data_IF_246708245117
#
_entry.id   IF_246708245117
#
_cell.length_a   1.000
_cell.length_b   1.000
_cell.length_c   1.000
_cell.angle_alpha   90.00
_cell.angle_beta   90.00
_cell.angle_gamma   90.00
#
_symmetry.space_group_name_H-M   'P 1'
#
loop_
_entity.id
_entity.type
_entity.pdbx_description
1 polymer ?
#
# COMPACT_ATOMS: atom_id res chain seq x y z
N UNK A 1 32.15 16.14 49.70
CA UNK A 1 33.86 16.58 49.31
C UNK A 1 33.25 16.75 47.85
N UNK A 2 33.44 18.04 47.69
CA UNK A 2 33.66 18.84 46.50
C UNK A 2 34.58 18.25 45.53
N UNK A 3 33.96 18.36 44.04
CA UNK A 3 35.08 18.18 43.12
C UNK A 3 36.24 19.30 42.96
N UNK A 4 37.37 18.75 42.52
CA UNK A 4 38.42 19.56 42.57
C UNK A 4 39.17 19.02 41.37
N UNK A 5 40.11 20.05 40.82
CA UNK A 5 40.65 19.56 39.28
C UNK A 5 42.65 20.36 39.49
N UNK A 6 43.08 19.80 39.83
CA UNK A 6 44.59 20.19 39.44
C UNK A 6 45.21 20.93 38.58
N UNK A 7 45.31 22.50 38.81
CA UNK A 7 45.97 22.84 38.07
C UNK A 7 47.63 23.55 37.75
N UNK A 8 48.34 23.58 36.85
CA UNK A 8 49.09 23.79 36.28
C UNK A 8 49.66 24.85 35.55
N UNK A 9 50.33 26.06 36.16
CA UNK A 9 51.00 26.99 34.86
C UNK A 9 52.72 27.22 35.13
N UNK A 10 53.21 28.13 34.53
CA UNK A 10 54.68 27.91 34.72
C UNK A 10 54.39 29.55 35.36
N UNK A 11 55.51 29.34 36.92
CA UNK A 11 55.69 30.49 37.53
C UNK A 11 56.34 31.88 37.03
N UNK A 12 56.11 32.94 37.32
CA UNK A 12 56.25 34.14 36.51
C UNK A 12 57.68 34.22 36.73
N UNK A 13 58.12 34.93 35.77
CA UNK A 13 59.24 35.12 35.63
C UNK A 13 60.11 36.44 36.80
N UNK A 14 61.01 36.82 37.43
CA UNK A 14 61.64 37.80 38.15
C UNK A 14 62.78 38.23 37.87
N UNK A 15 63.12 39.35 37.88
CA UNK A 15 64.34 39.78 37.89
C UNK A 15 64.21 41.23 38.70
N UNK A 16 65.65 41.21 39.31
CA UNK A 16 66.09 42.16 39.84
C UNK A 16 67.46 43.11 39.80
N UNK A 17 67.97 44.43 40.00
CA UNK A 17 68.98 44.89 39.81
C UNK A 17 70.22 44.75 40.71
N UNK A 18 69.70 43.91 42.05
CA UNK A 18 70.37 43.28 43.38
C UNK A 18 70.69 41.61 43.20
N UNK A 19 70.54 40.76 42.01
CA UNK A 19 70.85 39.75 41.96
C UNK A 19 69.73 38.68 42.29
N UNK A 20 69.73 37.49 42.97
CA UNK A 20 69.40 36.61 43.23
C UNK A 20 67.60 36.74 44.21
N UNK A 21 66.32 36.74 43.76
CA UNK A 21 65.19 36.81 43.43
C UNK A 21 64.12 35.86 44.43
N UNK A 22 64.21 36.06 45.59
CA UNK A 22 62.92 34.37 46.44
C UNK A 22 61.88 35.29 45.81
N UNK A 23 61.21 33.86 45.32
CA UNK A 23 59.84 33.95 44.76
C UNK A 23 59.15 32.70 45.51
N UNK A 24 58.06 33.43 46.19
CA UNK A 24 57.19 32.60 47.12
C UNK A 24 55.56 32.98 46.02
N UNK A 25 54.87 31.88 46.37
CA UNK A 25 53.44 31.59 45.94
C UNK A 25 52.39 31.18 47.38
N UNK A 26 51.13 31.89 47.39
CA UNK A 26 50.06 31.78 48.14
C UNK A 26 49.65 30.02 48.18
N UNK A 27 49.30 29.82 46.51
CA UNK A 27 49.24 28.82 46.32
C UNK A 27 49.78 28.07 44.94
N UNK A 28 51.00 26.57 45.01
CA UNK A 28 51.34 26.61 44.65
C UNK A 28 51.20 25.88 43.45
N UNK A 29 51.90 25.99 42.30
CA UNK A 29 51.91 25.18 40.76
C UNK A 29 51.16 23.63 40.84
N UNK A 30 50.19 23.24 40.57
CA UNK A 30 50.25 21.96 40.39
C UNK A 30 48.79 21.64 41.74
N UNK A 31 48.30 22.96 42.56
CA UNK A 31 47.54 22.78 43.14
C UNK A 31 45.92 22.33 42.96
N UNK A 32 44.87 21.37 43.64
CA UNK A 32 43.95 21.45 43.25
C UNK A 32 42.74 22.87 43.84
N UNK A 33 42.42 22.88 42.90
CA UNK A 33 40.90 24.19 42.93
C UNK A 33 39.61 23.74 42.85
N UNK A 34 38.59 23.99 43.18
CA UNK A 34 37.16 23.87 43.30
C UNK A 34 37.09 24.75 41.94
N UNK A 35 35.54 24.50 41.49
CA UNK A 35 34.66 25.51 40.66
C UNK A 35 34.83 26.60 41.43
N UNK A 36 34.99 27.39 40.11
CA UNK A 36 35.18 29.48 40.54
C UNK A 36 36.17 29.77 40.64
N UNK A 37 36.32 31.05 41.05
CA UNK A 37 37.60 32.02 40.58
C UNK A 37 38.46 31.69 41.75
N UNK A 38 39.93 31.67 41.94
CA UNK A 38 40.80 31.75 42.85
C UNK A 38 42.14 32.34 42.04
N UNK A 39 41.81 33.58 43.31
CA UNK A 39 43.32 34.81 42.52
C UNK A 39 44.36 33.72 43.15
N UNK A 40 45.49 33.97 42.67
CA UNK A 40 47.05 33.26 43.00
C UNK A 40 47.92 34.70 43.02
N UNK A 41 48.71 34.50 44.04
CA UNK A 41 49.27 35.83 44.44
C UNK A 41 51.19 35.25 44.51
N UNK A 42 52.12 35.84 43.89
CA UNK A 42 53.09 35.37 44.02
C UNK A 42 54.07 36.69 44.54
N UNK A 43 55.16 36.55 45.43
CA UNK A 43 55.33 37.73 46.32
C UNK A 43 57.12 37.34 45.47
N UNK A 44 57.09 38.12 45.38
CA UNK A 44 59.50 38.01 44.81
C UNK A 44 60.21 39.03 45.72
N UNK A 45 60.86 38.86 46.34
CA UNK A 45 61.27 39.38 47.37
C UNK A 45 62.87 39.26 47.40
N UNK A 46 63.60 40.62 47.45
CA UNK A 46 65.21 40.93 46.98
C UNK A 46 66.43 40.41 48.34
N UNK A 47 67.35 40.74 47.90
CA UNK A 47 68.41 40.38 49.53
C UNK A 47 68.02 41.60 49.89
N UNK A 48 67.50 42.77 50.04
CA UNK A 48 67.58 43.85 50.71
C UNK A 48 65.79 43.77 51.36
N UNK A 49 65.26 42.76 50.88
CA UNK A 49 63.64 42.50 51.93
C UNK A 49 62.37 43.62 51.05
N UNK A 50 63.13 43.51 50.23
CA UNK A 50 61.70 44.66 49.48
C UNK A 50 61.23 43.26 48.53
N UNK A 51 59.59 43.38 48.91
CA UNK A 51 58.59 42.34 47.98
C UNK A 51 58.04 43.05 46.83
N UNK A 52 58.09 42.55 45.40
CA UNK A 52 56.82 43.31 44.73
C UNK A 52 56.11 41.76 44.71
N UNK A 53 54.37 42.27 44.83
CA UNK A 53 53.49 40.79 44.41
C UNK A 53 53.33 40.90 42.72
N UNK A 54 52.60 39.69 42.23
CA UNK A 54 51.67 39.72 41.08
C UNK A 54 51.25 38.37 41.04
N UNK A 55 49.42 38.76 40.93
CA UNK A 55 48.55 37.78 40.82
C UNK A 55 48.10 37.31 39.21
N UNK A 56 46.95 36.44 39.60
CA UNK A 56 46.87 36.29 38.45
C UNK A 56 45.30 35.06 38.74
N UNK A 57 44.09 35.31 37.98
CA UNK A 57 42.67 34.50 38.54
C UNK A 57 43.04 33.05 37.77
N UNK A 58 43.12 32.03 38.25
CA UNK A 58 42.48 30.69 37.92
C UNK A 58 41.02 30.66 37.87
N UNK A 59 40.41 30.58 37.04
CA UNK A 59 39.06 30.31 36.87
C UNK A 59 38.85 28.60 36.41
N UNK A 60 38.45 27.79 37.45
CA UNK A 60 37.51 27.05 36.90
C UNK A 60 36.37 26.25 36.64
N UNK A 61 35.84 26.32 35.69
CA UNK A 61 34.48 26.01 35.29
C UNK A 61 33.78 24.94 35.22
N UNK A 62 32.79 24.55 35.79
CA UNK A 62 32.34 23.06 35.77
C UNK A 62 31.61 22.73 34.16
N UNK A 63 32.03 21.54 33.55
CA UNK A 63 31.65 20.88 32.44
C UNK A 63 30.32 20.10 32.36
N UNK A 64 29.17 20.55 32.40
CA UNK A 64 27.98 20.10 32.18
C UNK A 64 28.14 18.95 30.85
N UNK A 65 27.43 17.91 30.75
CA UNK A 65 27.22 17.17 29.41
C UNK A 65 26.12 18.08 28.97
N UNK A 66 26.31 17.98 27.07
CA UNK A 66 25.70 18.61 26.53
C UNK A 66 24.07 18.29 26.90
N UNK A 67 23.20 19.26 26.28
CA UNK A 67 21.46 19.16 26.40
C UNK A 67 20.83 19.22 25.16
N UNK A 68 19.46 19.19 25.04
CA UNK A 68 18.76 19.70 24.28
C UNK A 68 18.09 20.93 24.76
N UNK A 69 18.15 21.89 23.33
CA UNK A 69 16.58 22.92 24.12
C UNK A 69 15.44 22.72 23.87
N UNK A 70 14.98 21.50 22.75
CA UNK A 70 13.64 20.98 23.24
C UNK A 70 14.14 20.12 22.77
N UNK A 71 13.72 18.59 22.71
CA UNK A 71 13.52 17.51 22.20
C UNK A 71 12.23 17.29 21.57
N UNK A 72 11.54 17.13 20.30
CA UNK A 72 10.30 16.84 19.70
C UNK A 72 9.78 16.20 20.73
N UNK A 73 8.44 16.52 20.28
CA UNK A 73 7.33 15.39 21.04
C UNK A 73 7.24 14.33 20.00
N UNK A 74 6.23 13.31 20.21
CA UNK A 74 5.80 12.27 19.72
C UNK A 74 4.98 13.36 18.22
N UNK A 75 4.84 12.73 16.98
CA UNK A 75 4.79 12.94 15.65
C UNK A 75 3.82 11.88 15.40
N UNK A 76 2.55 12.40 15.17
CA UNK A 76 1.49 11.55 14.86
C UNK A 76 0.99 12.59 12.98
N UNK A 77 0.95 11.89 11.69
CA UNK A 77 0.95 12.16 10.78
C UNK A 77 -0.25 10.53 10.12
N UNK A 78 -0.92 10.99 8.59
CA UNK A 78 -1.34 9.95 7.85
C UNK A 78 -0.12 9.82 6.66
N UNK A 79 -0.40 8.52 6.06
CA UNK A 79 0.33 8.54 5.31
C UNK A 79 0.04 9.64 3.91
N UNK A 80 1.17 9.38 3.12
CA UNK A 80 0.76 10.36 1.82
C UNK A 80 0.05 8.93 0.70
N UNK A 81 -1.23 9.56 0.18
CA UNK A 81 -2.04 8.94 -0.87
C UNK A 81 -0.89 7.79 -1.43
N UNK A 82 -1.61 6.82 -1.75
CA UNK A 82 -1.09 5.64 -2.53
C UNK A 82 0.44 5.05 -2.21
N UNK A 83 1.06 5.94 -1.41
CA UNK A 83 2.65 5.78 -1.30
C UNK A 83 2.83 4.91 0.27
N UNK A 84 2.02 4.82 1.03
CA UNK A 84 2.17 3.81 2.45
C UNK A 84 3.27 4.53 2.93
N UNK A 85 3.66 5.60 3.20
CA UNK A 85 4.75 6.42 3.46
C UNK A 85 4.28 8.12 4.04
N UNK A 86 4.81 8.92 5.10
CA UNK A 86 4.97 10.42 4.80
C UNK A 86 6.12 10.99 5.03
N UNK A 87 6.92 11.73 4.45
CA UNK A 87 7.86 12.87 4.97
C UNK A 87 7.38 13.40 6.39
N UNK A 88 8.27 13.64 6.87
CA UNK A 88 7.85 14.27 8.21
C UNK A 88 9.29 14.81 8.55
N UNK A 89 9.00 16.65 8.72
CA UNK A 89 9.63 17.29 9.04
C UNK A 89 9.60 17.87 10.77
N UNK A 90 10.91 17.34 11.19
CA UNK A 90 11.02 18.55 12.75
C UNK A 90 12.13 18.74 13.53
N UNK A 91 12.57 19.56 14.16
CA UNK A 91 13.22 20.23 14.74
C UNK A 91 14.15 20.21 15.76
N UNK A 92 15.25 19.74 15.90
CA UNK A 92 16.01 19.33 17.20
C UNK A 92 17.53 20.66 17.13
N UNK A 93 17.62 20.99 18.49
CA UNK A 93 18.88 21.57 18.35
C UNK A 93 19.38 21.49 20.23
N UNK A 94 20.69 21.05 20.07
CA UNK A 94 21.27 20.73 21.23
C UNK A 94 21.96 21.62 21.71
N UNK A 95 23.30 22.19 23.08
CA UNK A 95 23.50 23.04 23.36
C UNK A 95 24.61 22.73 24.42
N UNK A 96 25.38 23.56 24.63
CA UNK A 96 26.40 22.52 25.76
C UNK A 96 26.50 24.08 26.67
N UNK A 97 27.33 24.41 27.73
CA UNK A 97 28.03 25.17 28.90
C UNK A 97 29.15 25.80 28.09
N UNK A 98 29.98 25.00 27.79
CA UNK A 98 31.54 25.61 27.56
C UNK A 98 31.91 24.85 25.82
N UNK A 99 30.92 24.05 25.60
CA UNK A 99 31.43 23.76 23.77
C UNK A 99 29.85 24.52 23.03
N UNK A 100 30.72 25.63 22.08
CA UNK A 100 29.71 25.84 20.97
C UNK A 100 29.54 24.89 19.54
N UNK A 101 30.74 23.53 19.89
CA UNK A 101 30.73 23.32 18.36
C UNK A 101 30.50 21.07 18.78
N UNK A 102 29.63 21.40 19.07
CA UNK A 102 28.95 19.32 19.24
C UNK A 102 28.76 18.78 18.23
N UNK A 103 29.22 17.73 18.41
CA UNK A 103 28.91 16.76 17.40
C UNK A 103 27.56 16.47 17.59
N UNK A 104 26.59 16.21 16.89
CA UNK A 104 25.57 15.21 16.74
C UNK A 104 24.86 14.45 15.33
N UNK A 105 25.18 13.37 16.23
CA UNK A 105 24.29 11.91 15.44
C UNK A 105 23.02 11.96 15.46
N UNK A 106 22.22 10.94 14.57
CA UNK A 106 21.18 10.80 14.41
C UNK A 106 20.54 9.70 13.73
N UNK A 107 19.21 9.06 14.28
CA UNK A 107 19.02 7.54 13.26
C UNK A 107 18.27 8.06 12.32
N UNK A 108 17.24 9.02 12.30
CA UNK A 108 16.85 9.87 10.68
C UNK A 108 16.89 11.13 11.22
N UNK A 109 16.70 12.12 10.07
CA UNK A 109 16.52 12.74 9.64
C UNK A 109 15.69 14.24 9.75
N UNK A 110 15.14 15.09 9.76
CA UNK A 110 14.24 16.14 9.78
C UNK A 110 13.93 16.08 7.83
N UNK A 111 12.44 15.57 7.15
CA UNK A 111 12.46 15.39 6.10
C UNK A 111 12.69 14.32 5.40
N UNK A 112 13.16 13.12 6.49
CA UNK A 112 12.92 11.86 6.07
C UNK A 112 11.88 11.46 5.51
N UNK A 113 11.38 10.35 4.72
CA UNK A 113 10.12 9.85 4.78
C UNK A 113 10.14 8.32 5.32
N UNK A 114 9.12 8.26 6.31
CA UNK A 114 8.68 7.08 7.01
C UNK A 114 7.59 6.29 6.98
N UNK A 115 7.60 5.21 6.59
CA UNK A 115 6.78 4.39 6.46
C UNK A 115 5.58 4.01 7.38
N UNK A 116 4.14 3.05 7.36
CA UNK A 116 3.40 3.25 8.17
C UNK A 116 3.48 2.45 9.30
N UNK A 117 3.22 2.89 10.42
CA UNK A 117 3.21 2.46 12.20
C UNK A 117 4.49 3.66 12.95
N UNK A 118 4.61 2.82 13.70
CA UNK A 118 5.78 3.64 14.80
C UNK A 118 7.43 3.59 14.63
N UNK A 119 7.84 4.74 14.31
CA UNK A 119 9.28 4.63 14.41
C UNK A 119 10.03 5.36 15.33
N UNK A 120 11.16 5.21 16.10
CA UNK A 120 11.53 5.66 17.39
C UNK A 120 12.99 6.14 16.20
N UNK A 121 12.88 7.84 16.55
CA UNK A 121 13.79 8.66 16.31
C UNK A 121 14.64 8.65 17.50
N UNK A 122 15.92 9.17 17.60
CA UNK A 122 16.88 9.15 18.39
C UNK A 122 18.19 10.14 17.63
N UNK A 123 18.18 11.27 18.50
CA UNK A 123 19.31 12.16 18.56
C UNK A 123 20.78 12.23 19.43
N UNK A 124 21.81 11.95 19.52
CA UNK A 124 22.58 11.89 20.08
C UNK A 124 24.12 13.20 20.06
N UNK A 125 24.12 13.71 20.85
CA UNK A 125 25.03 15.23 21.18
C UNK A 125 26.21 14.53 21.75
N UNK A 126 27.14 15.10 21.32
CA UNK A 126 29.01 15.07 22.28
C UNK A 126 29.35 16.07 22.04
N UNK A 127 29.80 16.32 23.35
CA UNK A 127 31.04 17.33 23.57
C UNK A 127 32.23 16.87 22.91
N UNK A 128 33.60 18.08 22.84
CA UNK A 128 34.78 17.97 23.06
C UNK A 128 35.34 16.93 24.02
N UNK A 129 34.54 17.06 25.06
CA UNK A 129 35.34 16.17 26.42
C UNK A 129 34.90 14.19 25.92
N UNK A 130 33.50 14.01 25.34
CA UNK A 130 33.29 12.79 25.42
C UNK A 130 31.75 12.42 26.05
N UNK A 131 30.99 13.61 26.51
CA UNK A 131 30.03 14.00 27.16
C UNK A 131 28.70 13.36 26.34
N UNK A 132 28.02 12.65 26.71
CA UNK A 132 26.66 12.92 25.62
C UNK A 132 25.28 13.18 26.26
N UNK A 133 24.48 13.17 25.37
CA UNK A 133 22.95 13.30 25.95
C UNK A 133 22.53 12.59 24.76
N UNK A 134 21.38 12.12 24.79
CA UNK A 134 20.15 11.76 23.97
C UNK A 134 18.80 12.49 24.17
N UNK A 135 17.38 12.64 23.09
CA UNK A 135 16.54 12.76 22.80
C UNK A 135 16.29 12.01 21.85
N UNK A 136 14.79 11.65 22.02
CA UNK A 136 13.89 10.38 21.26
C UNK A 136 12.27 10.85 21.62
N UNK A 137 12.15 10.65 20.34
CA UNK A 137 10.59 10.60 20.31
C UNK A 137 10.03 9.94 18.86
N UNK A 138 9.12 9.70 18.67
CA UNK A 138 7.96 8.51 17.71
C UNK A 138 7.48 9.35 16.63
N UNK A 139 7.71 9.05 15.85
CA UNK A 139 6.99 9.37 14.18
C UNK A 139 6.20 8.20 14.33
N UNK A 140 4.93 8.44 14.36
CA UNK A 140 3.86 7.25 13.74
C UNK A 140 3.11 7.48 12.61
N UNK A 141 2.96 6.98 11.31
CA UNK A 141 2.25 6.96 10.31
C UNK A 141 1.49 6.29 10.27
N UNK A 142 -0.03 7.07 10.48
CA UNK A 142 -1.60 6.18 10.31
C UNK A 142 -1.71 5.58 8.74
N UNK A 143 -2.12 4.67 8.18
CA UNK A 143 -3.47 4.46 6.95
C UNK A 143 -4.55 5.36 7.37
N UNK A 144 -5.00 5.98 6.35
CA UNK A 144 -6.60 6.34 6.37
C UNK A 144 -6.95 6.26 4.43
N UNK A 145 -6.54 5.26 4.03
CA UNK A 145 -6.72 5.33 2.35
C UNK A 145 -7.39 3.83 2.86
N UNK A 146 -9.01 3.72 1.98
CA UNK A 146 -9.62 2.42 1.84
C UNK A 146 -9.23 1.76 1.20
N UNK A 147 -9.00 0.01 0.90
CA UNK A 147 -8.38 -0.44 0.25
C UNK A 147 -9.17 -0.56 -1.26
N UNK A 148 -8.59 -1.10 -1.93
CA UNK A 148 -9.16 -0.69 -3.52
C UNK A 148 -9.88 -2.13 -3.95
N UNK A 149 -10.77 -2.30 -4.52
CA UNK A 149 -10.91 -3.63 -5.17
C UNK A 149 -11.54 -3.50 -6.74
N UNK A 150 -10.79 -4.07 -7.18
CA UNK A 150 -10.71 -4.72 -8.54
C UNK A 150 -11.37 -5.55 -9.00
N UNK A 151 -11.46 -5.42 -10.07
CA UNK A 151 -12.29 -6.19 -10.85
C UNK A 151 -13.99 -6.74 -10.06
N UNK A 152 -14.31 -5.89 -9.92
CA UNK A 152 -15.84 -6.32 -9.29
C UNK A 152 -16.70 -6.84 -10.17
N UNK A 153 -17.51 -8.04 -10.08
CA UNK A 153 -18.54 -8.51 -11.21
C UNK A 153 -19.24 -7.37 -11.75
N UNK A 154 -19.97 -7.76 -12.51
CA UNK A 154 -21.36 -6.73 -13.07
C UNK A 154 -22.58 -7.51 -12.41
N UNK A 155 -23.29 -7.23 -12.91
CA UNK A 155 -24.86 -7.85 -12.34
C UNK A 155 -25.29 -9.05 -13.69
N UNK A 156 -25.56 -10.26 -13.64
CA UNK A 156 -25.05 -11.12 -14.40
C UNK A 156 -26.73 -11.80 -14.24
N UNK A 157 -27.05 -12.87 -15.17
CA UNK A 157 -28.40 -13.80 -15.34
C UNK A 157 -27.65 -15.29 -15.33
N UNK A 158 -28.35 -16.05 -14.96
CA UNK A 158 -28.09 -17.49 -15.26
C UNK A 158 -29.38 -18.04 -15.25
N UNK A 159 -28.95 -19.25 -15.66
CA UNK A 159 -30.34 -19.55 -16.68
C UNK A 159 -30.34 -21.17 -16.12
N UNK A 160 -31.62 -21.69 -15.73
CA UNK A 160 -31.83 -23.10 -15.21
C UNK A 160 -33.09 -23.83 -16.07
N UNK A 161 -33.07 -24.93 -16.13
CA UNK A 161 -33.91 -25.19 -17.51
C UNK A 161 -35.37 -25.43 -16.41
N UNK A 162 -36.40 -25.75 -17.46
CA UNK A 162 -37.79 -25.54 -16.91
C UNK A 162 -38.11 -26.44 -15.40
N UNK A 163 -38.84 -26.03 -14.61
CA UNK A 163 -39.32 -26.83 -13.58
C UNK A 163 -38.26 -26.75 -12.69
N UNK A 164 -37.18 -26.38 -12.95
CA UNK A 164 -36.28 -26.17 -11.54
C UNK A 164 -35.81 -25.00 -10.66
N UNK A 165 -35.76 -24.94 -9.51
CA UNK A 165 -35.84 -23.66 -8.38
C UNK A 165 -34.38 -23.46 -8.38
N UNK A 166 -33.36 -23.82 -9.18
CA UNK A 166 -32.40 -23.28 -8.62
C UNK A 166 -31.19 -24.01 -9.74
N UNK A 167 -30.44 -22.87 -9.46
CA UNK A 167 -29.30 -23.22 -10.45
C UNK A 167 -27.73 -23.19 -9.72
N UNK A 168 -26.50 -23.65 -9.93
CA UNK A 168 -25.36 -23.67 -9.58
C UNK A 168 -24.49 -22.18 -10.86
N UNK A 169 -23.80 -21.77 -10.12
CA UNK A 169 -23.63 -19.98 -10.71
C UNK A 169 -21.98 -19.69 -10.42
N UNK A 170 -21.17 -18.97 -11.01
CA UNK A 170 -20.04 -19.01 -11.06
C UNK A 170 -19.93 -17.49 -11.93
N UNK A 171 -18.48 -16.98 -10.63
CA UNK A 171 -18.38 -15.52 -11.63
C UNK A 171 -16.64 -15.96 -11.20
N UNK A 172 -15.91 -15.44 -11.22
CA UNK A 172 -14.71 -14.75 -10.89
C UNK A 172 -14.81 -13.58 -9.78
N UNK A 173 -13.84 -14.13 -8.66
CA UNK A 173 -14.22 -13.24 -7.52
C UNK A 173 -13.10 -11.97 -7.93
N UNK A 174 -13.31 -10.51 -7.23
CA UNK A 174 -12.71 -9.90 -7.54
C UNK A 174 -11.02 -9.66 -6.48
N UNK A 175 -10.61 -8.71 -6.75
CA UNK A 175 -9.51 -8.83 -5.74
C UNK A 175 -9.31 -7.22 -5.01
N UNK A 176 -8.53 -7.52 -4.17
CA UNK A 176 -8.34 -6.58 -3.21
C UNK A 176 -7.03 -5.48 -2.81
N UNK A 177 -6.12 -4.89 -3.27
CA UNK A 177 -5.34 -4.08 -2.37
C UNK A 177 -5.04 -2.95 -1.99
N UNK A 178 -3.90 -2.67 -0.91
CA UNK A 178 -3.87 -1.43 -0.40
C UNK A 178 -2.38 -1.00 -0.08
N UNK A 179 -2.17 0.70 -0.09
CA UNK A 179 -0.27 1.30 0.49
C UNK A 179 -0.23 0.29 1.45
N UNK A 180 -1.19 -0.08 2.48
CA UNK A 180 -0.66 -0.36 4.04
C UNK A 180 -0.32 -1.96 4.27
N UNK A 181 -0.46 -2.63 3.44
CA UNK A 181 -0.40 -4.05 2.90
C UNK A 181 -1.50 -5.13 2.34
N UNK A 182 -1.47 -6.15 2.76
CA UNK A 182 -2.21 -7.03 2.28
C UNK A 182 -3.56 -7.06 3.29
N UNK A 183 -4.39 -6.54 1.82
CA UNK A 183 -5.96 -6.22 2.15
C UNK A 183 -6.68 -7.70 2.29
N UNK A 184 -7.51 -8.43 3.35
CA UNK A 184 -8.38 -9.04 3.35
C UNK A 184 -9.73 -9.33 2.58
N UNK A 185 -10.21 -9.90 2.06
CA UNK A 185 -10.95 -9.97 0.92
C UNK A 185 -12.11 -10.83 1.48
N UNK A 186 -13.69 -10.53 1.76
CA UNK A 186 -14.77 -11.53 2.49
C UNK A 186 -15.88 -11.54 1.94
N UNK A 187 -16.33 -12.33 0.65
CA UNK A 187 -17.46 -12.44 0.80
C UNK A 187 -18.96 -12.76 1.67
N UNK A 188 -19.88 -11.79 1.52
CA UNK A 188 -20.73 -11.46 2.70
C UNK A 188 -21.74 -12.83 2.70
N UNK A 189 -21.84 -13.57 1.60
CA UNK A 189 -22.73 -14.71 1.22
C UNK A 189 -22.13 -15.78 0.90
N UNK A 190 -22.75 -15.36 -0.61
CA UNK A 190 -22.70 -16.91 -1.75
C UNK A 190 -20.98 -16.43 -2.37
N UNK A 191 -20.72 -17.59 -2.73
CA UNK A 191 -18.98 -17.80 -3.48
C UNK A 191 -19.65 -18.45 -4.90
N UNK A 192 -18.63 -18.37 -5.28
CA UNK A 192 -18.51 -19.02 -6.96
C UNK A 192 -18.44 -20.38 -6.45
N UNK A 193 -19.68 -21.03 -7.84
CA UNK A 193 -19.99 -22.73 -7.75
C UNK A 193 -21.25 -22.64 -6.47
N UNK A 194 -21.47 -21.89 -5.65
CA UNK A 194 -22.93 -21.93 -5.40
C UNK A 194 -24.06 -22.11 -6.25
N UNK A 195 -25.10 -22.87 -5.17
CA UNK A 195 -26.47 -23.11 -6.15
C UNK A 195 -27.32 -22.19 -5.48
N UNK A 196 -27.81 -21.08 -6.25
CA UNK A 196 -28.50 -20.17 -6.37
C UNK A 196 -30.06 -20.89 -6.78
N UNK A 197 -31.17 -19.81 -5.83
CA UNK A 197 -32.36 -20.06 -6.36
C UNK A 197 -32.83 -19.30 -7.15
N UNK A 198 -34.18 -19.45 -8.08
CA UNK A 198 -34.86 -18.65 -9.05
C UNK A 198 -35.29 -17.35 -8.49
N UNK A 199 -34.62 -16.29 -9.02
CA UNK A 199 -34.82 -14.93 -8.52
C UNK A 199 -33.57 -14.14 -8.48
N UNK A 200 -33.69 -12.91 -7.80
CA UNK A 200 -32.41 -12.52 -7.47
C UNK A 200 -31.18 -12.48 -5.99
N UNK A 201 -30.21 -12.58 -6.07
CA UNK A 201 -28.89 -12.76 -5.28
C UNK A 201 -28.26 -11.66 -5.11
N UNK A 202 -28.20 -11.07 -3.99
CA UNK A 202 -27.07 -9.79 -3.93
C UNK A 202 -25.82 -10.19 -3.27
N UNK A 203 -24.37 -10.51 -3.99
CA UNK A 203 -23.13 -10.78 -3.81
C UNK A 203 -22.52 -9.18 -3.23
N UNK A 204 -21.99 -9.64 -1.97
CA UNK A 204 -21.46 -8.56 -1.06
C UNK A 204 -19.96 -8.73 -0.84
N UNK A 205 -19.05 -8.37 -2.13
CA UNK A 205 -17.49 -8.14 -1.20
C UNK A 205 -17.39 -7.73 -0.37
N UNK A 206 -16.54 -7.12 1.25
CA UNK A 206 -15.77 -6.21 1.77
C UNK A 206 -14.47 -6.41 2.09
N UNK A 207 -13.79 -5.50 1.46
CA UNK A 207 -12.57 -5.76 1.68
C UNK A 207 -11.81 -4.86 3.01
N UNK A 208 -11.25 -5.82 3.79
CA UNK A 208 -10.46 -4.76 4.95
C UNK A 208 -8.90 -4.87 4.92
N UNK A 209 -8.24 -3.34 5.03
CA UNK A 209 -7.26 -3.21 5.05
C UNK A 209 -6.27 -3.42 6.82
N UNK A 210 -4.80 -3.72 7.02
CA UNK A 210 -4.29 -3.76 8.42
C UNK A 210 -4.94 -2.84 9.28
N UNK A 211 -4.98 -1.56 8.96
CA UNK A 211 -5.58 -0.09 9.35
C UNK A 211 -6.74 -0.35 9.82
N UNK A 212 -7.47 -1.24 9.51
CA UNK A 212 -8.85 -1.55 9.54
C UNK A 212 -9.66 -0.74 8.30
N UNK A 213 -9.50 0.24 7.61
CA UNK A 213 -10.46 0.91 6.72
C UNK A 213 -11.11 -0.25 5.88
N UNK A 214 -12.12 0.22 5.31
CA UNK A 214 -12.84 -1.14 4.54
C UNK A 214 -13.43 -0.20 3.31
N UNK A 215 -13.82 -1.09 2.02
CA UNK A 215 -14.25 -1.12 1.06
C UNK A 215 -15.15 -1.78 0.51
N UNK A 216 -16.23 -1.81 -0.07
CA UNK A 216 -17.29 -2.23 -0.74
C UNK A 216 -17.81 -2.75 -1.54
N UNK A 217 -17.77 -3.59 -2.54
CA UNK A 217 -18.45 -3.78 -3.90
C UNK A 217 -19.43 -4.93 -4.09
N UNK A 218 -20.45 -4.76 -4.42
CA UNK A 218 -21.99 -5.35 -4.76
C UNK A 218 -22.01 -5.57 -5.65
N UNK A 219 -22.70 -7.28 -6.32
CA UNK A 219 -23.32 -7.23 -7.77
C UNK A 219 -24.54 -8.01 -6.95
N UNK A 220 -25.21 -8.48 -8.55
CA UNK A 220 -26.82 -9.17 -8.12
C UNK A 220 -26.86 -10.16 -9.55
N UNK A 221 -26.90 -10.90 -8.99
CA UNK A 221 -26.96 -12.90 -9.63
C UNK A 221 -28.51 -12.95 -9.89
N UNK A 222 -29.09 -12.63 -11.11
CA UNK A 222 -30.60 -13.29 -11.48
C UNK A 222 -30.85 -14.06 -12.01
N UNK A 223 -31.09 -15.39 -11.31
CA UNK A 223 -31.53 -16.94 -12.08
C UNK A 223 -33.12 -16.78 -12.51
N UNK A 224 -33.33 -17.08 -13.76
CA UNK A 224 -34.30 -17.21 -14.59
C UNK A 224 -34.24 -18.45 -15.19
N UNK A 225 -35.41 -19.11 -15.05
CA UNK A 225 -35.76 -20.06 -16.38
C UNK A 225 -36.07 -19.35 -17.56
N UNK A 226 -35.32 -20.56 -18.57
CA UNK A 226 -35.00 -20.52 -19.66
C UNK A 226 -35.00 -21.84 -20.47
N UNK A 227 -36.26 -21.57 -21.52
CA UNK A 227 -36.34 -22.57 -22.75
C UNK A 227 -35.85 -22.50 -23.64
N UNK A 228 -34.88 -23.52 -24.53
CA UNK A 228 -34.70 -23.38 -25.71
C UNK A 228 -35.63 -22.84 -27.25
N UNK A 229 -35.21 -22.58 -28.03
CA UNK A 229 -36.18 -22.00 -28.86
C UNK A 229 -37.34 -23.06 -29.18
N UNK A 230 -38.29 -22.95 -29.90
CA UNK A 230 -38.99 -24.38 -30.69
C UNK A 230 -39.64 -23.90 -31.52
N UNK A 231 -38.97 -24.74 -32.97
CA UNK A 231 -39.94 -24.31 -34.31
C UNK A 231 -40.87 -24.71 -34.32
N UNK A 232 -41.81 -24.04 -35.17
CA UNK A 232 -42.76 -24.56 -35.41
C UNK A 232 -43.19 -24.58 -36.98
N UNK A 233 -44.12 -25.62 -37.65
CA UNK A 233 -44.03 -26.17 -39.28
C UNK A 233 -42.76 -26.34 -39.82
N UNK A 234 -41.96 -26.85 -38.97
CA UNK A 234 -41.00 -27.92 -39.52
C UNK A 234 -41.24 -28.49 -40.52
N UNK A 235 -40.64 -28.47 -41.63
CA UNK A 235 -41.09 -28.98 -43.07
C UNK A 235 -40.99 -30.50 -42.74
N UNK A 236 -41.90 -31.13 -43.82
CA UNK A 236 -41.80 -32.90 -43.92
C UNK A 236 -40.81 -33.43 -45.30
N UNK A 237 -40.56 -34.56 -45.04
CA UNK A 237 -39.88 -34.57 -46.02
C UNK A 237 -40.08 -35.20 -47.36
N UNK A 238 -39.80 -34.59 -48.34
CA UNK A 238 -39.84 -34.30 -49.80
C UNK A 238 -39.88 -35.23 -50.80
N UNK A 239 -40.18 -35.89 -51.38
CA UNK A 239 -39.76 -36.68 -52.48
C UNK A 239 -40.00 -36.43 -54.24
N UNK A 240 -39.23 -35.77 -55.53
CA UNK A 240 -39.40 -35.28 -55.92
C UNK A 240 -38.83 -36.35 -56.87
N UNK A 241 -39.37 -36.42 -58.28
CA UNK A 241 -39.05 -36.62 -59.79
C UNK A 241 -37.64 -35.60 -59.99
N UNK A 242 -37.06 -35.96 -60.94
CA UNK A 242 -36.69 -35.48 -61.70
C UNK A 242 -36.66 -34.38 -62.74
N UNK A 243 -36.36 -32.76 -62.81
CA UNK A 243 -37.09 -32.05 -63.72
C UNK A 243 -37.10 -32.45 -64.94
N UNK A 244 -37.85 -32.26 -66.20
CA UNK A 244 -37.73 -32.95 -67.69
C UNK A 244 -36.58 -32.41 -68.37
N UNK A 245 -36.01 -33.63 -68.31
CA UNK A 245 -34.67 -33.68 -69.46
C UNK A 245 -33.40 -32.69 -68.14
N UNK A 246 -33.46 -32.74 -67.00
CA UNK A 246 -32.70 -32.44 -66.05
C UNK A 246 -31.93 -33.54 -65.17
N UNK A 247 -30.84 -33.41 -64.54
CA UNK A 247 -30.69 -34.59 -63.64
C UNK A 247 -30.72 -33.78 -61.87
N UNK A 248 -31.41 -33.06 -61.64
CA UNK A 248 -31.96 -32.66 -60.82
C UNK A 248 -33.40 -32.23 -60.34
N UNK A 249 -33.75 -31.81 -59.03
CA UNK A 249 -35.43 -31.33 -59.02
C UNK A 249 -35.15 -30.14 -58.21
N UNK A 250 -35.77 -29.48 -58.33
CA UNK A 250 -35.93 -27.95 -57.46
C UNK A 250 -36.92 -28.47 -56.18
N UNK A 251 -36.84 -28.15 -55.29
CA UNK A 251 -37.28 -28.32 -54.42
C UNK A 251 -38.08 -26.82 -52.99
N UNK A 252 -39.04 -26.92 -53.12
CA UNK A 252 -39.78 -25.58 -52.59
C UNK A 252 -40.81 -26.06 -51.05
N UNK A 253 -40.46 -24.88 -49.83
CA UNK A 253 -40.92 -25.59 -49.01
C UNK A 253 -41.57 -24.28 -48.25
N UNK A 254 -41.99 -24.18 -46.96
CA UNK A 254 -42.47 -22.88 -46.00
C UNK A 254 -41.23 -22.91 -45.13
N UNK A 255 -40.56 -21.60 -44.94
CA UNK A 255 -39.22 -22.32 -43.87
C UNK A 255 -39.87 -22.28 -42.55
N UNK A 256 -39.19 -23.18 -41.39
CA UNK A 256 -40.13 -22.89 -40.35
C UNK A 256 -39.71 -21.63 -39.36
N UNK A 257 -40.57 -21.64 -38.64
CA UNK A 257 -40.63 -20.40 -37.82
C UNK A 257 -40.25 -20.92 -36.18
N UNK A 258 -38.90 -20.44 -35.65
CA UNK A 258 -38.53 -20.59 -34.18
C UNK A 258 -39.18 -19.40 -33.33
N UNK A 259 -40.09 -19.78 -32.25
CA UNK A 259 -40.65 -18.63 -31.36
C UNK A 259 -39.57 -19.26 -29.83
N UNK A 260 -39.28 -18.40 -29.07
CA UNK A 260 -39.21 -18.59 -28.08
C UNK A 260 -39.47 -17.59 -27.23
N UNK A 261 -39.51 -17.55 -26.08
CA UNK A 261 -40.78 -16.98 -25.11
C UNK A 261 -40.03 -15.77 -24.23
N UNK A 262 -38.73 -16.12 -24.44
CA UNK A 262 -37.61 -15.36 -23.08
C UNK A 262 -36.97 -14.07 -24.34
N UNK A 263 -36.55 -14.70 -25.48
CA UNK A 263 -36.01 -13.88 -26.73
C UNK A 263 -36.56 -14.02 -28.15
N UNK A 264 -36.05 -13.68 -28.82
CA UNK A 264 -36.26 -13.60 -30.24
C UNK A 264 -34.86 -14.47 -30.96
N UNK A 265 -35.34 -15.77 -31.92
CA UNK A 265 -34.20 -16.44 -32.14
C UNK A 265 -33.91 -15.91 -33.08
N UNK A 266 -32.67 -16.25 -33.61
CA UNK A 266 -31.90 -16.44 -34.84
C UNK A 266 -32.17 -17.74 -35.24
N UNK A 267 -32.82 -17.88 -36.70
CA UNK A 267 -33.05 -18.91 -37.55
C UNK A 267 -31.68 -19.01 -38.62
N UNK A 268 -30.53 -19.77 -38.65
CA UNK A 268 -30.17 -20.24 -40.11
C UNK A 268 -30.59 -21.76 -40.53
N UNK A 269 -29.94 -21.86 -41.71
CA UNK A 269 -30.13 -22.74 -42.52
C UNK A 269 -29.33 -23.27 -43.30
N UNK A 270 -29.16 -24.19 -43.88
CA UNK A 270 -28.09 -25.60 -44.84
C UNK A 270 -28.53 -24.89 -46.47
N UNK A 271 -29.51 -24.43 -46.54
CA UNK A 271 -30.09 -24.59 -48.01
C UNK A 271 -31.71 -23.40 -47.53
N UNK A 272 -32.01 -23.27 -49.04
CA UNK A 272 -32.93 -22.01 -49.29
C UNK A 272 -34.26 -22.51 -49.75
N UNK A 273 -35.68 -22.48 -49.37
CA UNK A 273 -36.49 -22.90 -50.51
C UNK A 273 -36.39 -22.26 -51.74
N UNK A 274 -36.40 -23.41 -52.69
CA UNK A 274 -36.48 -22.70 -54.18
C UNK A 274 -34.83 -23.65 -54.78
N UNK A 275 -33.80 -24.03 -53.59
CA UNK A 275 -32.39 -24.44 -54.10
C UNK A 275 -33.17 -26.16 -55.12
N UNK A 276 -32.11 -25.88 -55.84
CA UNK A 276 -31.86 -27.50 -56.63
C UNK A 276 -31.14 -28.65 -56.39
N UNK A 277 -31.52 -29.41 -55.91
CA UNK A 277 -31.40 -31.09 -55.89
C UNK A 277 -30.76 -31.77 -56.11
N UNK A 278 -29.77 -32.38 -56.34
CA UNK A 278 -29.33 -33.72 -57.52
C UNK A 278 -30.11 -35.14 -56.48
N UNK A 279 -29.78 -35.81 -57.86
CA UNK A 279 -30.41 -37.61 -57.72
C UNK A 279 -29.80 -37.70 -55.74
N UNK A 280 -30.60 -38.16 -55.33
CA UNK A 280 -30.05 -39.03 -53.87
C UNK A 280 -31.25 -38.38 -53.11
N UNK A 281 -30.82 -38.18 -51.92
CA UNK A 281 -31.24 -37.69 -50.60
C UNK A 281 -30.27 -36.73 -49.86
N UNK A 282 -30.55 -35.62 -50.00
CA UNK A 282 -29.75 -34.35 -48.70
C UNK A 282 -31.08 -33.61 -47.99
N UNK A 283 -30.35 -34.02 -46.78
CA UNK A 283 -31.13 -33.42 -45.55
C UNK A 283 -30.84 -31.56 -45.70
N UNK A 284 -31.97 -31.05 -45.18
CA UNK A 284 -32.04 -29.72 -44.89
C UNK A 284 -32.32 -29.73 -43.76
N UNK A 285 -31.08 -28.61 -43.11
CA UNK A 285 -31.25 -28.53 -41.21
C UNK A 285 -31.54 -27.20 -41.09
N UNK A 286 -32.54 -26.27 -40.06
CA UNK A 286 -32.89 -25.42 -40.09
C UNK A 286 -32.33 -25.33 -37.99
N UNK A 287 -31.44 -24.55 -37.82
CA UNK A 287 -30.97 -24.29 -36.46
C UNK A 287 -31.54 -23.04 -35.74
N UNK A 288 -31.87 -22.84 -35.16
CA UNK A 288 -32.41 -21.62 -34.30
C UNK A 288 -31.85 -21.19 -32.64
N UNK A 289 -31.07 -20.20 -32.53
CA UNK A 289 -30.18 -19.74 -31.55
C UNK A 289 -31.05 -18.52 -30.92
N UNK A 290 -31.04 -18.89 -29.53
CA UNK A 290 -31.50 -17.61 -28.24
C UNK A 290 -30.59 -16.65 -28.37
N UNK A 291 -31.00 -15.71 -27.48
CA UNK A 291 -29.91 -14.91 -27.19
C UNK A 291 -28.83 -15.19 -26.06
N UNK A 292 -29.03 -16.25 -25.23
CA UNK A 292 -28.16 -16.96 -24.10
C UNK A 292 -27.36 -17.85 -24.77
N UNK A 293 -27.81 -18.49 -26.40
CA UNK A 293 -26.70 -19.31 -27.19
C UNK A 293 -27.79 -20.54 -26.86
N UNK A 294 -28.78 -21.07 -26.47
CA UNK A 294 -29.38 -22.56 -26.75
C UNK A 294 -29.96 -22.61 -28.07
N UNK A 295 -29.62 -23.79 -28.43
CA UNK A 295 -30.17 -23.98 -29.55
C UNK A 295 -31.41 -25.35 -29.71
N UNK A 296 -32.33 -25.08 -31.00
CA UNK A 296 -33.04 -26.17 -31.19
C UNK A 296 -32.77 -26.21 -32.93
N UNK A 297 -33.23 -27.48 -33.25
CA UNK A 297 -32.93 -27.80 -34.76
C UNK A 297 -34.24 -28.33 -35.55
N UNK A 298 -34.54 -28.28 -36.93
CA UNK A 298 -35.13 -29.05 -36.97
C UNK A 298 -34.69 -29.52 -38.57
N UNK A 299 -35.19 -30.79 -39.16
CA UNK A 299 -34.43 -31.23 -40.28
C UNK A 299 -35.74 -32.15 -41.01
N UNK A 300 -35.55 -32.04 -41.96
CA UNK A 300 -35.78 -32.89 -43.43
C UNK A 300 -34.95 -33.05 -44.59
N UNK A 301 -36.01 -34.37 -45.76
CA UNK A 301 -34.88 -34.91 -46.37
C UNK A 301 -35.74 -34.31 -47.49
N UNK A 302 -34.86 -34.54 -48.66
CA UNK A 302 -35.19 -34.02 -50.21
C UNK A 302 -34.41 -35.04 -50.97
N UNK A 303 -35.31 -36.30 -51.49
CA UNK A 303 -35.27 -37.42 -51.54
C UNK A 303 -35.49 -37.10 -53.61
N UNK A 304 -34.13 -36.90 -54.27
CA UNK A 304 -34.67 -37.08 -55.83
C UNK A 304 -34.20 -38.32 -56.45
N UNK A 305 -35.78 -38.55 -57.24
CA UNK A 305 -35.58 -39.88 -57.77
C UNK A 305 -35.74 -40.07 -59.55
N UNK A 306 -34.75 -40.66 -60.24
CA UNK A 306 -34.87 -40.88 -61.72
C UNK A 306 -35.80 -41.64 -62.42
#
# INVERSE_FOLDING_TARGET
MGVTVAVSWSPPNTTDNSGLVNLTSDIPSGSDFTIGMTEVTYTATDAAGLSANCTFVVNVLEDMPPGFVACPHDIMTNNTPTLGSAEVSFKVVANDDLDDNLTVSSTHSSGDTFTLGATNVTYTATDYNGQTAECSFTVTVNDNEMPVISDCPADMVATILPGQTSGMVFWTPPTASDNSGESTLNSGGDDPGDVLMLGNTTVTYVAKDPSGNQETCTFTITVVEDEPPTFTNCPVDQTLPTDEGEDFATAAWTAPTADDRESSPVVESNYESGDEFPLGNTTVEYVATDSLGQTANCSFDIIVNG
#
